data_IF_874168501025
#
_entry.id   IF_874168501025
#
_cell.length_a   1.000
_cell.length_b   1.000
_cell.length_c   1.000
_cell.angle_alpha   90.00
_cell.angle_beta   90.00
_cell.angle_gamma   90.00
#
_symmetry.space_group_name_H-M   'P 1'
#
loop_
_entity.id
_entity.type
_entity.pdbx_description
1 polymer ?
#
# COMPACT_ATOMS: atom_id res chain seq x y z
N UNK A 1 2.38 -14.08 21.66
CA UNK A 1 3.60 -13.62 20.62
C UNK A 1 3.45 -12.27 20.92
N UNK A 2 4.72 -12.19 20.75
CA UNK A 2 5.31 -10.87 21.77
C UNK A 2 4.87 -9.46 21.59
N UNK A 3 4.56 -8.79 22.59
CA UNK A 3 4.14 -7.38 22.41
C UNK A 3 5.16 -6.47 22.21
N UNK A 4 5.42 -6.43 20.54
CA UNK A 4 6.92 -5.57 19.96
C UNK A 4 5.94 -4.33 19.56
N UNK A 5 6.82 -3.11 20.65
CA UNK A 5 6.47 -1.89 20.01
C UNK A 5 7.20 -1.55 18.45
N UNK A 6 6.49 -2.14 17.22
CA UNK A 6 7.43 -1.88 15.99
C UNK A 6 6.43 -2.06 15.04
N UNK A 7 6.16 -1.66 13.51
CA UNK A 7 5.62 -2.05 12.24
C UNK A 7 6.07 -3.05 11.33
N UNK A 8 6.73 -4.08 12.16
CA UNK A 8 7.05 -5.74 11.36
C UNK A 8 6.20 -6.06 10.90
N UNK A 9 5.64 -6.82 9.71
CA UNK A 9 4.80 -7.37 9.85
C UNK A 9 4.66 -9.03 10.52
N UNK A 10 3.71 -9.38 11.21
CA UNK A 10 3.46 -10.35 12.23
C UNK A 10 3.95 -11.66 11.47
N UNK A 11 3.93 -11.73 10.08
CA UNK A 11 4.39 -13.04 9.44
C UNK A 11 5.56 -13.21 9.30
N UNK A 12 6.71 -12.59 9.77
CA UNK A 12 8.01 -12.90 10.05
C UNK A 12 7.99 -13.62 11.67
N UNK A 13 7.23 -13.60 12.72
CA UNK A 13 6.87 -14.40 13.60
C UNK A 13 6.90 -15.75 13.72
N UNK A 14 6.07 -16.12 11.81
CA UNK A 14 5.59 -17.61 12.04
C UNK A 14 6.83 -18.05 10.59
N UNK A 15 7.13 -17.38 9.88
CA UNK A 15 7.54 -17.39 8.66
C UNK A 15 9.11 -18.42 8.78
N UNK A 16 8.69 -19.77 8.28
CA UNK A 16 9.91 -20.58 9.02
C UNK A 16 10.97 -20.37 7.25
N UNK A 17 10.75 -19.88 6.31
CA UNK A 17 11.26 -19.37 5.43
C UNK A 17 10.88 -18.56 4.24
N UNK A 18 12.15 -17.51 4.10
CA UNK A 18 12.16 -16.61 3.30
C UNK A 18 12.69 -16.65 2.02
N UNK A 19 11.26 -16.74 0.73
CA UNK A 19 11.85 -17.42 -0.33
C UNK A 19 11.56 -15.92 -1.44
N UNK A 20 12.90 -15.83 -2.23
CA UNK A 20 13.05 -14.84 -2.99
C UNK A 20 13.56 -15.50 -4.44
N UNK A 21 12.48 -14.78 -5.37
CA UNK A 21 12.46 -15.29 -7.26
C UNK A 21 12.92 -13.99 -7.51
N UNK A 22 14.34 -14.17 -8.48
CA UNK A 22 14.70 -13.35 -9.23
C UNK A 22 15.54 -13.51 -10.41
N UNK A 23 14.92 -13.12 -11.89
CA UNK A 23 15.74 -12.85 -12.78
C UNK A 23 16.49 -11.66 -13.18
N UNK A 24 17.60 -12.30 -13.70
CA UNK A 24 18.29 -11.00 -14.28
C UNK A 24 18.48 -10.99 -15.50
N UNK A 25 19.14 -10.01 -16.15
CA UNK A 25 19.39 -9.69 -17.76
C UNK A 25 20.53 -8.87 -17.91
N UNK A 26 20.96 -8.61 -19.13
CA UNK A 26 22.53 -8.50 -19.61
C UNK A 26 21.85 -6.77 -19.80
N UNK A 27 22.71 -5.42 -19.56
CA UNK A 27 22.81 -4.44 -20.34
C UNK A 27 22.46 -4.02 -21.52
N UNK A 28 22.74 -5.58 -22.45
CA UNK A 28 22.45 -5.17 -23.70
C UNK A 28 21.26 -5.54 -24.24
N UNK A 29 20.66 -6.00 -23.25
CA UNK A 29 19.08 -6.62 -23.28
C UNK A 29 18.15 -5.65 -24.18
N UNK A 30 17.16 -5.80 -25.15
CA UNK A 30 16.32 -5.17 -25.59
C UNK A 30 15.28 -4.60 -24.38
N UNK A 31 14.67 -3.33 -24.09
CA UNK A 31 12.90 -3.28 -23.41
C UNK A 31 12.40 -3.93 -23.66
N UNK A 32 11.85 -4.47 -25.02
CA UNK A 32 10.92 -5.51 -25.37
C UNK A 32 11.03 -6.84 -24.35
N UNK A 33 12.29 -7.27 -24.31
CA UNK A 33 12.67 -8.37 -23.20
C UNK A 33 12.96 -8.48 -22.11
N UNK A 34 13.37 -7.30 -21.73
CA UNK A 34 13.00 -6.96 -20.19
C UNK A 34 11.84 -6.66 -19.54
N UNK A 35 11.14 -6.15 -19.93
CA UNK A 35 9.71 -6.20 -20.35
C UNK A 35 8.83 -7.52 -19.64
N UNK A 36 9.28 -8.25 -21.37
CA UNK A 36 9.05 -9.53 -21.02
C UNK A 36 9.39 -10.63 -19.95
N UNK A 37 10.53 -10.23 -18.89
CA UNK A 37 11.21 -10.88 -18.32
C UNK A 37 11.03 -10.30 -16.62
N UNK A 38 10.58 -9.34 -16.81
CA UNK A 38 10.00 -8.88 -15.95
C UNK A 38 8.63 -9.36 -15.47
N UNK A 39 7.63 -9.68 -16.79
CA UNK A 39 6.23 -10.19 -16.71
C UNK A 39 6.23 -11.46 -16.30
N UNK A 40 7.27 -12.28 -16.44
CA UNK A 40 7.78 -13.83 -16.18
C UNK A 40 8.06 -13.53 -14.76
N UNK A 41 8.70 -12.38 -13.69
CA UNK A 41 9.15 -12.65 -12.64
C UNK A 41 7.79 -12.44 -11.73
N UNK A 42 6.77 -11.29 -12.25
CA UNK A 42 5.70 -11.29 -11.89
C UNK A 42 4.72 -12.35 -11.72
N UNK A 43 4.30 -13.31 -12.81
CA UNK A 43 3.73 -14.31 -13.34
C UNK A 43 4.27 -15.42 -12.07
N UNK A 44 5.16 -15.80 -11.86
CA UNK A 44 6.10 -16.77 -11.03
C UNK A 44 5.61 -16.46 -9.37
N UNK A 45 5.88 -15.10 -9.20
CA UNK A 45 5.74 -14.66 -7.57
C UNK A 45 4.35 -15.26 -7.22
N UNK A 46 3.16 -14.98 -8.09
CA UNK A 46 1.72 -15.76 -7.71
C UNK A 46 1.68 -17.21 -7.43
N UNK A 47 3.20 -18.07 -7.78
CA UNK A 47 2.97 -19.23 -7.46
C UNK A 47 3.57 -19.33 -5.88
N UNK A 48 4.86 -18.31 -5.88
CA UNK A 48 4.77 -18.34 -4.42
C UNK A 48 3.75 -17.75 -3.12
N UNK A 49 3.25 -17.32 -3.98
CA UNK A 49 2.10 -16.38 -2.69
C UNK A 49 0.90 -17.33 -2.66
N UNK A 50 0.34 -18.44 -3.43
CA UNK A 50 -0.17 -19.59 -3.28
C UNK A 50 0.29 -20.82 -2.60
N UNK A 51 1.94 -20.74 -2.45
CA UNK A 51 2.46 -21.68 -1.19
C UNK A 51 2.36 -20.95 -0.06
N UNK A 52 1.90 -20.10 0.37
CA UNK A 52 2.21 -19.24 1.20
C UNK A 52 0.36 -19.61 2.09
N UNK A 53 1.18 -20.33 3.51
CA UNK A 53 -0.13 -21.00 4.22
C UNK A 53 -0.64 -20.20 5.13
N UNK A 54 -0.10 -18.73 5.25
CA UNK A 54 -0.22 -17.83 6.08
C UNK A 54 -1.70 -17.42 5.77
N UNK A 55 -2.76 -16.93 6.89
CA UNK A 55 -3.50 -16.30 7.13
C UNK A 55 -3.38 -14.76 6.59
N UNK A 56 -2.32 -14.28 7.60
CA UNK A 56 -1.38 -12.78 7.11
C UNK A 56 -0.80 -12.43 5.94
N UNK A 57 -0.73 -11.54 5.54
CA UNK A 57 -0.26 -11.43 4.08
C UNK A 57 1.64 -11.66 4.34
N UNK A 58 2.34 -11.98 3.46
CA UNK A 58 3.67 -12.20 4.10
C UNK A 58 4.33 -12.21 2.21
N UNK A 59 4.79 -10.58 2.41
CA UNK A 59 5.76 -10.41 1.22
C UNK A 59 6.66 -9.30 2.17
N UNK A 60 7.82 -9.97 1.43
CA UNK A 60 9.20 -8.58 2.20
C UNK A 60 9.20 -7.22 0.96
N UNK A 61 8.48 -6.40 1.77
CA UNK A 61 8.76 -5.00 0.96
C UNK A 61 9.70 -4.56 0.19
N UNK A 62 10.96 -4.81 0.87
CA UNK A 62 12.16 -4.58 -0.36
C UNK A 62 12.65 -5.24 -0.98
N UNK A 63 12.25 -6.25 -1.58
CA UNK A 63 12.47 -7.74 -2.38
C UNK A 63 11.49 -8.03 -3.35
N UNK A 64 10.29 -7.10 -3.54
CA UNK A 64 8.78 -7.19 -3.63
C UNK A 64 8.52 -7.15 -5.11
N UNK A 65 7.30 -7.60 -5.78
CA UNK A 65 7.38 -7.32 -7.14
C UNK A 65 6.56 -5.98 -7.05
N UNK A 66 6.98 -4.83 -8.23
CA UNK A 66 6.57 -3.40 -7.64
C UNK A 66 4.56 -3.59 -8.22
N UNK A 67 4.70 -4.90 -8.77
CA UNK A 67 3.03 -4.46 -9.58
C UNK A 67 2.24 -5.66 -8.56
N UNK A 68 2.44 -6.44 -6.94
CA UNK A 68 1.79 -7.09 -5.96
C UNK A 68 0.40 -6.75 -5.74
N UNK A 69 -0.08 -7.54 -5.78
CA UNK A 69 -1.46 -7.20 -5.80
C UNK A 69 -1.57 -7.91 -4.08
N UNK A 70 -2.57 -6.89 -3.16
CA UNK A 70 -2.75 -6.85 -2.10
C UNK A 70 -1.68 -6.13 -1.18
N UNK A 71 -0.96 -5.37 -1.85
CA UNK A 71 0.60 -4.93 -0.92
C UNK A 71 0.00 -4.56 0.16
N UNK A 72 -0.83 -4.22 0.57
CA UNK A 72 -0.91 -3.37 1.77
C UNK A 72 -0.82 -4.45 2.81
N UNK A 73 -1.63 -5.58 2.39
CA UNK A 73 -2.03 -6.82 3.03
C UNK A 73 -0.44 -7.39 3.19
N UNK A 74 0.10 -7.84 2.01
CA UNK A 74 1.41 -8.27 1.93
C UNK A 74 2.69 -8.03 2.80
N UNK A 75 2.73 -6.55 2.72
CA UNK A 75 3.52 -5.78 2.94
C UNK A 75 3.43 -5.45 4.56
N UNK A 76 2.30 -4.97 4.93
CA UNK A 76 2.18 -4.89 6.23
C UNK A 76 1.09 -5.36 7.19
N UNK A 77 1.23 -6.63 6.89
CA UNK A 77 0.19 -7.81 7.62
C UNK A 77 -1.03 -8.06 7.83
N UNK A 78 -1.97 -7.33 8.08
CA UNK A 78 -3.43 -6.71 8.27
C UNK A 78 -3.96 -5.67 7.72
N UNK A 79 -5.25 -6.29 7.01
CA UNK A 79 -5.92 -4.47 7.08
C UNK A 79 -5.74 -3.51 8.04
N UNK A 80 -5.88 -3.79 9.46
CA UNK A 80 -6.07 -3.43 10.51
C UNK A 80 -4.74 -2.37 10.86
N UNK A 81 -3.35 -3.51 10.59
CA UNK A 81 -2.48 -2.15 10.94
C UNK A 81 -1.80 -1.32 9.50
N UNK A 82 -2.09 -1.89 8.21
CA UNK A 82 -1.83 -0.76 7.34
C UNK A 82 -2.70 0.45 7.41
N UNK A 83 -4.53 0.17 8.25
CA UNK A 83 -4.75 1.64 8.44
C UNK A 83 -4.25 2.25 9.31
N UNK A 84 -4.06 1.66 10.55
CA UNK A 84 -3.27 2.37 11.34
C UNK A 84 -2.20 3.27 11.42
N UNK A 85 -0.84 2.52 10.17
CA UNK A 85 -0.04 3.10 9.61
C UNK A 85 -0.53 4.27 8.81
N UNK A 86 -1.72 4.13 8.32
CA UNK A 86 -1.97 4.92 6.97
C UNK A 86 -2.29 6.58 8.01
N UNK A 87 -3.12 6.08 9.15
CA UNK A 87 -3.43 6.85 10.23
C UNK A 87 -2.35 7.80 10.45
N UNK A 88 -1.24 7.13 10.84
CA UNK A 88 0.23 7.71 11.32
C UNK A 88 0.78 8.46 10.69
N UNK A 89 0.64 7.99 9.66
CA UNK A 89 1.05 8.87 8.08
C UNK A 89 0.63 10.07 7.97
N UNK A 90 -0.37 10.15 8.15
CA UNK A 90 -1.77 11.41 8.10
C UNK A 90 -1.47 12.00 8.65
N UNK A 91 -1.68 11.90 9.94
CA UNK A 91 -0.72 13.06 10.90
C UNK A 91 0.27 13.04 10.78
N UNK A 92 1.74 12.81 10.51
CA UNK A 92 2.68 13.37 10.31
C UNK A 92 3.27 13.89 8.87
N UNK A 93 2.35 13.21 7.60
CA UNK A 93 2.62 14.08 6.24
C UNK A 93 1.33 14.36 6.18
N UNK A 94 0.56 15.17 6.29
CA UNK A 94 -0.82 15.49 5.89
C UNK A 94 -0.94 15.83 4.44
N UNK A 95 0.27 16.67 4.01
CA UNK A 95 -0.28 16.75 2.76
C UNK A 95 0.67 16.33 1.33
N UNK A 96 1.29 14.92 2.50
CA UNK A 96 1.89 14.21 1.26
C UNK A 96 3.07 14.67 0.65
N UNK A 97 3.95 15.33 0.94
CA UNK A 97 5.39 15.52 1.06
C UNK A 97 5.85 13.93 0.42
N UNK A 98 6.01 12.82 1.06
CA UNK A 98 6.50 11.74 0.98
C UNK A 98 5.83 10.68 0.60
N UNK A 99 5.97 10.67 -0.92
CA UNK A 99 4.57 9.57 -1.60
C UNK A 99 6.00 8.67 -2.58
N UNK A 100 6.01 7.04 -2.50
CA UNK A 100 6.21 6.16 -3.13
C UNK A 100 5.37 4.88 -3.68
N UNK A 101 5.76 4.32 -4.65
CA UNK A 101 5.01 3.13 -4.81
C UNK A 101 4.98 2.01 -3.76
N UNK A 102 3.52 1.40 -3.54
CA UNK A 102 3.09 0.39 -2.66
C UNK A 102 3.84 1.10 -1.02
N UNK A 103 3.58 2.66 -0.58
CA UNK A 103 4.55 2.98 0.64
C UNK A 103 2.86 2.98 1.15
N UNK A 104 2.94 3.49 2.39
CA UNK A 104 1.81 3.27 3.30
C UNK A 104 1.01 4.72 2.79
N UNK A 105 -0.28 4.79 2.26
CA UNK A 105 -0.83 5.75 2.13
C UNK A 105 -0.94 6.16 0.64
N UNK A 106 0.65 5.54 -0.14
CA UNK A 106 0.00 5.38 -1.61
C UNK A 106 -1.46 5.14 -2.44
N UNK A 107 -2.24 4.54 -1.92
CA UNK A 107 -3.36 4.49 -2.60
C UNK A 107 -4.46 5.18 -2.49
N UNK A 108 -4.07 6.68 -1.88
CA UNK A 108 -4.99 7.82 -1.83
C UNK A 108 -4.19 8.13 -3.16
N UNK A 109 -3.60 7.98 -3.95
CA UNK A 109 -3.03 9.13 -5.08
C UNK A 109 -3.16 8.31 -6.64
N UNK A 110 -2.76 9.10 -7.27
CA UNK A 110 -2.84 8.41 -8.73
C UNK A 110 -1.78 7.18 -9.16
N UNK A 111 -1.88 6.21 -10.06
CA UNK A 111 -1.05 5.35 -10.46
C UNK A 111 0.67 5.74 -10.57
N UNK A 112 0.81 7.21 -10.82
CA UNK A 112 2.25 7.76 -11.32
C UNK A 112 2.69 8.50 -10.20
N UNK A 113 1.76 9.03 -9.27
CA UNK A 113 2.15 9.60 -7.56
C UNK A 113 1.77 10.78 -7.74
N UNK A 114 1.54 11.35 -8.86
CA UNK A 114 1.58 13.02 -9.36
C UNK A 114 0.45 13.31 -8.87
N UNK A 115 -0.17 12.90 -8.47
CA UNK A 115 -1.86 13.34 -7.95
C UNK A 115 -2.50 12.76 -6.32
N UNK A 116 -2.77 13.94 -5.84
CA UNK A 116 -3.95 12.89 -4.41
C UNK A 116 -5.03 12.04 -5.81
N UNK A 117 -6.08 11.28 -5.09
CA UNK A 117 -7.17 10.56 -5.38
C UNK A 117 -8.37 11.82 -5.36
N UNK A 118 -8.01 12.60 -4.51
CA UNK A 118 -8.97 13.20 -3.84
C UNK A 118 -9.85 12.54 -2.25
N UNK A 119 -9.10 13.33 -1.33
CA UNK A 119 -9.81 13.62 -0.27
C UNK A 119 -10.91 14.45 0.09
N UNK A 120 -11.97 14.55 0.55
CA UNK A 120 -12.92 15.52 1.05
C UNK A 120 -13.80 17.04 -0.06
N UNK A 121 -14.67 16.12 -0.80
CA UNK A 121 -15.84 16.37 -1.50
C UNK A 121 -16.98 16.95 -0.09
N UNK A 122 -16.99 16.09 0.68
CA UNK A 122 -18.21 15.61 1.34
C UNK A 122 -17.88 16.15 3.20
N UNK A 123 -16.50 17.04 3.06
CA UNK A 123 -16.55 17.68 4.35
C UNK A 123 -17.28 19.11 4.02
N UNK A 124 -17.02 19.88 2.67
CA UNK A 124 -17.39 20.81 1.92
C UNK A 124 -19.04 20.96 2.05
N UNK A 125 -20.10 19.71 1.64
CA UNK A 125 -21.12 19.86 1.55
C UNK A 125 -21.87 19.61 3.66
N UNK A 126 -20.83 18.95 4.22
CA UNK A 126 -21.30 18.89 5.06
C UNK A 126 -21.25 20.27 5.91
N UNK A 127 -20.14 20.90 5.64
CA UNK A 127 -19.93 22.60 6.29
C UNK A 127 -21.17 23.53 5.58
N UNK A 128 -20.97 23.30 4.50
CA UNK A 128 -22.40 24.15 3.69
C UNK A 128 -23.67 23.63 4.41
N UNK A 129 -23.97 22.31 4.65
CA UNK A 129 -25.03 22.01 5.12
C UNK A 129 -25.39 22.71 6.41
N UNK A 130 -24.65 22.20 7.31
CA UNK A 130 -24.42 23.50 8.58
C UNK A 130 -24.65 24.28 8.92
N UNK A 131 -23.96 25.37 7.77
CA UNK A 131 -24.33 26.70 7.62
C UNK A 131 -25.55 27.11 7.17
N UNK A 132 -26.15 26.28 6.13
CA UNK A 132 -27.40 26.72 5.57
C UNK A 132 -28.64 26.63 6.78
N UNK A 133 -28.34 25.40 7.98
CA UNK A 133 -29.07 25.24 8.98
C UNK A 133 -28.99 26.39 9.88
N UNK A 134 -27.77 27.07 10.22
CA UNK A 134 -27.45 28.40 10.90
C UNK A 134 -28.46 28.94 10.46
N UNK A 135 -28.13 29.45 9.03
CA UNK A 135 -29.13 30.73 8.24
C UNK A 135 -30.10 30.44 8.33
N UNK A 136 -30.76 29.46 8.34
CA UNK A 136 -32.45 29.24 8.51
C UNK A 136 -33.01 29.29 9.38
N UNK A 137 -32.53 29.00 10.64
CA UNK A 137 -32.86 29.05 12.02
C UNK A 137 -32.79 30.58 12.73
N UNK A 138 -31.91 31.54 12.04
CA UNK A 138 -31.75 32.61 12.61
C UNK A 138 -32.70 33.90 11.45
N UNK A 139 -33.11 33.52 10.62
CA UNK A 139 -34.14 34.29 9.80
C UNK A 139 -35.86 33.46 10.05
N UNK A 140 -35.93 32.93 11.61
CA UNK A 140 -37.15 32.44 11.47
C UNK A 140 -37.33 32.86 13.13
#
# INVERSE_FOLDING_TARGET
ISNSNNSVNPGWRTALLHMVYSQGWLDTTSEADENYLAQQVSNRAEILNRLSISSQGSCYLNEADPNEMDWQVKFFGTRAIYDRLKSIKQNIDPDGLFVCPNCVGSDDWTSDLNCPKTSSSWILHLTIFLLVIEIVAILS
#
